data_IF_974366518806
#
_entry.id   IF_974366518806
#
_cell.length_a   1.000
_cell.length_b   1.000
_cell.length_c   1.000
_cell.angle_alpha   90.00
_cell.angle_beta   90.00
_cell.angle_gamma   90.00
#
_symmetry.space_group_name_H-M   'P 1'
#
loop_
_entity.id
_entity.type
_entity.pdbx_description
1 polymer ?
#
# COMPACT_ATOMS: atom_id res chain seq x y z
N UNK A 1 25.39 -1.99 6.99
CA UNK A 1 25.63 -2.26 5.31
C UNK A 1 25.98 -0.79 4.93
N UNK A 2 24.86 0.40 4.68
CA UNK A 2 24.79 1.39 3.95
C UNK A 2 26.09 2.38 4.50
N UNK A 3 26.53 2.11 5.92
CA UNK A 3 27.90 3.11 6.03
C UNK A 3 28.92 2.71 5.90
N UNK A 4 29.28 1.24 6.32
CA UNK A 4 30.15 0.33 5.10
C UNK A 4 30.13 0.48 3.86
N UNK A 5 29.54 0.91 2.98
CA UNK A 5 29.39 0.84 1.40
C UNK A 5 29.73 2.72 1.14
N UNK A 6 29.83 3.38 2.28
CA UNK A 6 30.19 5.03 2.39
C UNK A 6 28.70 6.10 1.80
N UNK A 7 27.31 5.14 1.95
CA UNK A 7 26.20 5.49 1.59
C UNK A 7 25.31 6.61 2.82
N UNK A 8 24.81 7.59 2.45
CA UNK A 8 24.24 8.38 3.77
C UNK A 8 23.10 7.31 4.23
N UNK A 9 23.12 7.19 5.67
CA UNK A 9 22.17 6.60 5.99
C UNK A 9 20.97 7.21 6.75
N UNK A 10 19.95 7.02 6.52
CA UNK A 10 18.88 7.42 6.35
C UNK A 10 18.37 7.85 8.49
N UNK A 11 18.47 8.64 8.88
CA UNK A 11 18.24 8.44 9.78
C UNK A 11 16.53 8.79 10.12
N UNK A 12 16.21 8.39 11.85
CA UNK A 12 15.16 8.47 12.05
C UNK A 12 14.56 9.16 12.17
N UNK A 13 12.67 9.21 11.65
CA UNK A 13 11.68 10.39 11.64
C UNK A 13 11.42 9.99 13.26
N UNK A 14 10.29 11.32 13.81
CA UNK A 14 9.36 10.92 14.86
C UNK A 14 8.05 10.33 14.36
N UNK A 15 7.45 9.04 15.24
CA UNK A 15 5.86 8.79 14.22
C UNK A 15 4.96 9.02 15.61
N UNK A 16 3.92 9.43 14.99
CA UNK A 16 2.49 9.30 15.64
C UNK A 16 1.49 8.09 15.22
N UNK A 17 1.31 7.17 16.00
CA UNK A 17 0.40 5.96 15.77
C UNK A 17 -0.69 6.42 16.53
N UNK A 18 -1.86 6.04 15.75
CA UNK A 18 -3.34 6.61 16.60
C UNK A 18 -4.02 5.25 17.09
N UNK A 19 -3.08 4.61 17.99
CA UNK A 19 -3.10 3.35 19.05
C UNK A 19 -3.77 3.67 19.94
N UNK A 20 -4.72 2.93 20.59
CA UNK A 20 -5.31 3.38 22.42
C UNK A 20 -5.14 2.32 22.45
N UNK A 21 -5.39 0.81 22.18
CA UNK A 21 -5.18 -0.22 23.24
C UNK A 21 -4.27 -1.40 21.89
N UNK A 22 -4.15 -2.59 23.17
CA UNK A 22 -3.39 -3.89 22.47
C UNK A 22 -3.66 -3.92 20.96
N UNK A 23 -5.23 -4.15 21.06
CA UNK A 23 -5.83 -4.90 20.03
C UNK A 23 -5.87 -3.82 18.95
N UNK A 24 -5.75 -2.60 18.90
CA UNK A 24 -5.59 -1.44 17.43
C UNK A 24 -4.02 -1.32 16.92
N UNK A 25 -3.50 -1.90 18.62
CA UNK A 25 -1.87 -1.23 18.18
C UNK A 25 -1.50 -3.02 17.12
N UNK A 26 -2.10 -4.00 17.71
CA UNK A 26 -1.48 -5.05 16.62
C UNK A 26 -2.23 -5.02 14.95
N UNK A 27 -3.32 -4.84 15.50
CA UNK A 27 -4.19 -4.73 13.78
C UNK A 27 -3.09 -3.29 13.17
N UNK A 28 -2.68 -2.03 13.46
CA UNK A 28 -2.34 -1.48 13.06
C UNK A 28 -0.92 -2.56 12.32
N UNK A 29 0.29 -3.13 13.51
CA UNK A 29 1.32 -3.41 13.50
C UNK A 29 1.13 -4.85 12.05
N UNK A 30 0.11 -5.48 11.68
CA UNK A 30 -0.19 -6.39 10.80
C UNK A 30 -0.40 -5.56 9.23
N UNK A 31 -1.49 -4.37 9.03
CA UNK A 31 -1.28 -3.60 8.33
C UNK A 31 0.38 -2.96 8.01
N UNK A 32 0.70 -2.69 8.71
CA UNK A 32 2.48 -2.69 8.42
C UNK A 32 3.39 -3.50 7.83
N UNK A 33 2.81 -4.75 8.50
CA UNK A 33 3.49 -6.02 8.56
C UNK A 33 2.89 -6.11 6.79
N UNK A 34 1.76 -6.24 6.38
CA UNK A 34 1.14 -6.81 5.20
C UNK A 34 1.59 -6.18 3.81
N UNK A 35 2.04 -4.72 3.87
CA UNK A 35 2.70 -3.33 3.03
C UNK A 35 3.85 -3.70 2.84
N UNK A 36 4.68 -4.11 3.66
CA UNK A 36 6.41 -4.55 3.47
C UNK A 36 6.69 -5.87 3.30
N UNK A 37 5.64 -6.39 3.13
CA UNK A 37 5.96 -8.09 2.78
C UNK A 37 5.18 -8.10 1.35
N UNK A 38 4.41 -7.03 0.62
CA UNK A 38 4.31 -6.50 -0.74
C UNK A 38 5.68 -6.09 -1.44
N UNK A 39 6.71 -4.95 -0.92
CA UNK A 39 7.46 -4.43 -1.42
C UNK A 39 9.14 -5.33 -1.30
N UNK A 40 8.74 -6.16 -0.64
CA UNK A 40 10.09 -6.87 -0.25
C UNK A 40 10.49 -7.55 -1.21
N UNK A 41 9.68 -8.39 -2.09
CA UNK A 41 10.11 -9.47 -3.11
C UNK A 41 10.31 -8.39 -4.56
N UNK A 42 9.63 -7.19 -4.39
CA UNK A 42 9.85 -5.88 -5.60
C UNK A 42 11.50 -5.52 -5.07
N UNK A 43 12.03 -4.95 -4.28
CA UNK A 43 13.17 -4.83 -3.89
C UNK A 43 14.22 -6.31 -4.10
N UNK A 44 13.74 -7.38 -3.74
CA UNK A 44 14.25 -8.48 -4.37
C UNK A 44 14.43 -8.78 -5.95
N UNK A 45 13.85 -8.24 -6.10
CA UNK A 45 14.11 -8.45 -7.54
C UNK A 45 14.64 -7.40 -8.26
N UNK A 46 14.71 -6.28 -7.74
CA UNK A 46 15.76 -5.00 -8.30
C UNK A 46 17.15 -5.60 -7.96
N UNK A 47 17.59 -5.93 -6.70
CA UNK A 47 19.13 -6.54 -5.89
C UNK A 47 19.02 -7.60 -7.00
N UNK A 48 18.69 -8.56 -7.63
CA UNK A 48 18.40 -9.48 -8.71
C UNK A 48 19.27 -9.00 -10.20
N UNK A 49 18.14 -8.03 -10.59
CA UNK A 49 18.79 -7.61 -11.59
C UNK A 49 19.71 -6.78 -11.88
N UNK A 50 19.87 -5.88 -10.85
CA UNK A 50 21.36 -4.96 -10.73
C UNK A 50 22.79 -5.78 -10.52
N UNK A 51 22.46 -7.28 -9.78
CA UNK A 51 23.12 -8.34 -9.89
C UNK A 51 24.57 -7.44 -9.13
N UNK A 52 26.12 -8.19 -9.54
CA UNK A 52 27.19 -7.53 -8.64
C UNK A 52 27.14 -8.11 -7.18
N UNK A 53 27.55 -6.98 -6.55
CA UNK A 53 27.43 -7.18 -4.84
C UNK A 53 26.11 -6.98 -4.42
N UNK A 54 25.41 -6.54 -4.75
CA UNK A 54 23.25 -6.04 -4.63
C UNK A 54 22.76 -7.56 -5.11
N UNK A 55 23.28 -8.43 -5.38
CA UNK A 55 22.82 -9.78 -5.58
C UNK A 55 22.70 -10.26 -4.08
N UNK A 56 23.98 -9.98 -3.65
CA UNK A 56 23.91 -11.01 -2.15
C UNK A 56 22.77 -10.36 -1.01
N UNK A 57 22.37 -9.86 -1.35
CA UNK A 57 21.63 -8.79 -0.52
C UNK A 57 20.20 -9.77 -0.87
N UNK A 58 20.09 -10.43 -1.85
CA UNK A 58 18.64 -11.09 -2.51
C UNK A 58 18.34 -12.17 -1.14
N UNK A 59 19.28 -13.02 -0.60
CA UNK A 59 19.00 -13.92 0.40
C UNK A 59 19.03 -13.05 1.56
N UNK A 60 19.40 -12.15 2.02
CA UNK A 60 18.74 -11.75 3.00
C UNK A 60 17.63 -11.16 3.16
N UNK A 61 17.13 -10.29 1.71
CA UNK A 61 16.02 -9.89 1.85
C UNK A 61 14.62 -11.26 2.01
N UNK A 62 15.21 -12.12 1.19
CA UNK A 62 14.27 -13.66 1.34
C UNK A 62 13.99 -13.93 3.09
N UNK A 63 15.41 -13.91 3.99
CA UNK A 63 15.22 -14.09 5.26
C UNK A 63 13.85 -13.05 5.96
N UNK A 64 14.17 -11.92 5.31
CA UNK A 64 13.16 -10.82 6.09
C UNK A 64 11.85 -10.98 5.94
N UNK A 65 11.48 -11.51 4.25
CA UNK A 65 10.46 -11.71 4.20
C UNK A 65 9.77 -12.85 4.67
N UNK A 66 10.45 -14.02 5.07
CA UNK A 66 10.31 -15.41 6.27
C UNK A 66 9.74 -15.12 7.21
N UNK A 67 10.59 -14.15 8.14
CA UNK A 67 10.18 -14.02 9.18
C UNK A 67 8.95 -12.62 9.71
N UNK A 68 9.03 -11.82 8.77
CA UNK A 68 7.88 -10.85 8.57
C UNK A 68 6.44 -11.85 8.28
N UNK A 69 6.83 -12.56 7.58
CA UNK A 69 5.45 -13.75 7.52
C UNK A 69 4.96 -14.24 8.54
N UNK A 70 6.17 -14.85 9.49
CA UNK A 70 5.71 -15.32 10.76
C UNK A 70 4.81 -13.97 11.76
N UNK A 71 5.72 -12.92 11.76
CA UNK A 71 5.18 -12.01 12.33
C UNK A 71 3.99 -11.70 11.94
N UNK A 72 3.22 -11.69 10.74
CA UNK A 72 1.86 -11.61 10.00
C UNK A 72 1.03 -12.58 10.69
N UNK A 73 1.66 -13.91 10.45
CA UNK A 73 0.46 -15.04 10.42
C UNK A 73 0.29 -14.33 11.99
N UNK A 74 1.21 -14.18 13.20
CA UNK A 74 0.92 -14.38 14.63
C UNK A 74 -0.11 -13.38 15.00
N UNK A 75 0.12 -12.28 14.09
CA UNK A 75 -0.89 -11.28 14.25
C UNK A 75 -1.99 -11.01 14.04
N UNK A 76 -2.92 -11.73 13.14
CA UNK A 76 -3.37 -12.48 12.64
C UNK A 76 -4.32 -13.62 13.48
N UNK A 77 -3.36 -14.18 14.29
CA UNK A 77 -3.93 -15.06 15.38
C UNK A 77 -4.68 -14.26 16.09
N UNK A 78 -3.59 -13.57 16.86
CA UNK A 78 -3.80 -12.24 18.20
C UNK A 78 -5.35 -11.76 18.02
N UNK A 79 -5.45 -11.12 16.70
CA UNK A 79 -6.58 -10.58 15.98
C UNK A 79 -8.40 -12.02 16.05
N UNK A 80 -8.00 -13.04 15.79
CA UNK A 80 -8.58 -14.29 16.05
C UNK A 80 -9.07 -14.50 14.13
N UNK A 81 -8.31 -14.38 13.47
CA UNK A 81 -8.53 -14.25 11.87
C UNK A 81 -7.82 -15.48 11.53
N UNK A 82 -7.97 -16.02 10.26
CA UNK A 82 -7.18 -17.16 9.77
C UNK A 82 -5.95 -16.29 9.78
N UNK A 83 -4.44 -17.72 9.91
CA UNK A 83 -3.21 -17.24 9.93
C UNK A 83 -2.74 -16.28 8.43
N UNK A 84 -3.52 -16.74 7.24
CA UNK A 84 -3.02 -16.03 5.83
C UNK A 84 -4.49 -15.99 4.96
N UNK A 85 -4.50 -14.79 4.50
CA UNK A 85 -5.82 -13.92 3.99
C UNK A 85 -5.75 -14.54 2.79
N UNK A 86 -4.61 -14.72 2.18
CA UNK A 86 -4.48 -15.09 0.26
C UNK A 86 -3.08 -16.03 0.11
N UNK A 87 -3.37 -16.46 -0.63
CA UNK A 87 -2.14 -17.36 -1.18
C UNK A 87 -0.70 -16.95 -1.36
N UNK A 88 -1.30 -15.63 -1.71
CA UNK A 88 -0.06 -14.27 -2.09
C UNK A 88 -0.40 -12.95 -1.81
N UNK A 89 0.76 -12.91 -1.31
CA UNK A 89 0.41 -11.56 -1.02
C UNK A 89 0.42 -10.43 -2.31
N UNK A 90 -0.14 -9.27 -1.64
CA UNK A 90 -0.57 -7.91 -2.46
C UNK A 90 1.03 -7.49 -3.04
N UNK A 91 1.49 -7.49 -4.11
CA UNK A 91 2.91 -6.71 -4.55
C UNK A 91 2.03 -5.32 -4.50
N UNK A 92 3.50 -4.07 -4.04
CA UNK A 92 2.87 -3.10 -3.58
C UNK A 92 4.60 -2.27 -4.55
N UNK A 93 4.55 -1.26 -5.35
CA UNK A 93 5.50 -0.16 -5.65
C UNK A 93 5.85 0.72 -4.30
N UNK A 94 7.07 0.51 -4.25
CA UNK A 94 7.89 1.48 -3.17
C UNK A 94 7.36 2.58 -2.85
N UNK A 95 7.22 3.19 -3.92
CA UNK A 95 5.93 4.76 -3.22
C UNK A 95 4.67 4.51 -2.38
N UNK A 96 4.06 3.38 -2.93
CA UNK A 96 2.93 3.43 -1.68
C UNK A 96 3.17 2.79 -0.86
N UNK A 97 3.99 1.83 -0.23
CA UNK A 97 4.75 1.26 1.27
C UNK A 97 4.99 2.93 1.80
N UNK A 98 5.70 3.89 0.78
CA UNK A 98 6.53 5.06 1.50
C UNK A 98 5.03 6.00 1.69
N UNK A 99 4.39 5.89 0.54
CA UNK A 99 3.23 6.99 1.49
C UNK A 99 2.23 6.46 2.71
N UNK A 100 2.45 5.04 2.57
CA UNK A 100 1.61 4.20 4.25
C UNK A 100 2.47 5.33 5.26
N UNK A 101 3.81 4.65 4.88
CA UNK A 101 4.31 5.03 6.28
C UNK A 101 4.34 6.62 6.76
N UNK A 102 4.48 7.35 5.39
CA UNK A 102 4.32 8.95 5.59
C UNK A 102 3.60 9.22 6.08
N UNK A 103 2.14 8.93 6.36
CA UNK A 103 0.71 9.22 7.16
C UNK A 103 1.51 9.14 9.00
N UNK A 104 2.09 8.65 9.37
CA UNK A 104 2.27 8.02 10.36
C UNK A 104 3.30 9.18 10.87
N UNK A 105 4.58 9.74 9.89
CA UNK A 105 5.49 11.05 10.38
C UNK A 105 5.04 12.31 11.03
N UNK A 106 5.55 12.61 12.23
CA UNK A 106 5.68 13.80 12.59
C UNK A 106 6.21 15.02 11.39
N UNK A 107 5.32 15.84 11.34
CA UNK A 107 6.41 17.05 10.01
C UNK A 107 6.98 17.36 10.77
N UNK A 108 8.10 17.27 9.63
CA UNK A 108 9.38 18.21 10.12
C UNK A 108 10.40 17.20 11.03
N UNK A 109 10.13 16.13 11.42
CA UNK A 109 10.73 15.63 12.08
C UNK A 109 11.99 14.44 11.67
N UNK A 110 11.56 14.14 10.05
CA UNK A 110 12.77 13.73 9.33
C UNK A 110 14.40 14.03 9.17
N UNK A 111 15.59 13.62 9.97
CA UNK A 111 16.37 14.97 9.69
C UNK A 111 17.19 15.35 8.42
N UNK A 112 16.75 13.83 6.94
CA UNK A 112 17.60 13.93 5.92
C UNK A 112 16.53 12.70 5.10
N UNK A 113 15.31 13.12 5.45
CA UNK A 113 13.64 11.72 4.63
C UNK A 113 14.11 12.26 2.98
N UNK A 114 14.81 13.27 2.38
CA UNK A 114 15.30 13.53 1.17
C UNK A 114 16.05 12.16 0.49
N UNK A 115 16.68 11.60 1.41
CA UNK A 115 18.18 10.84 0.80
C UNK A 115 17.11 9.35 0.42
N UNK A 116 15.85 9.01 0.32
CA UNK A 116 15.27 8.34 0.21
C UNK A 116 14.39 8.47 -1.59
N UNK A 117 14.52 9.79 -2.26
CA UNK A 117 14.42 10.16 -3.35
C UNK A 117 12.70 9.77 -3.58
N UNK A 118 11.43 9.07 -2.40
CA UNK A 118 10.33 9.38 -3.03
C UNK A 118 9.52 10.56 -2.43
N UNK A 119 8.50 10.82 -3.26
CA UNK A 119 7.21 11.08 -2.47
C UNK A 119 6.09 10.84 -2.24
N UNK A 120 5.89 11.18 -1.31
CA UNK A 120 4.34 10.39 -0.53
C UNK A 120 3.52 10.91 -1.90
N UNK A 121 2.04 10.23 -1.76
CA UNK A 121 1.06 10.28 -2.71
C UNK A 121 0.24 11.23 -1.54
N UNK A 122 -1.01 12.00 -2.04
CA UNK A 122 -1.90 12.75 -1.78
C UNK A 122 -2.90 11.65 -1.41
N UNK A 123 -3.29 11.57 0.51
CA UNK A 123 -4.45 10.30 0.62
C UNK A 123 -5.49 10.07 -0.03
N UNK A 124 -5.58 8.84 -0.20
CA UNK A 124 -6.91 8.34 -0.62
C UNK A 124 -7.97 7.55 0.30
N UNK A 125 -8.78 8.24 1.10
CA UNK A 125 -9.26 7.61 2.81
C UNK A 125 -10.47 6.50 1.97
N UNK A 126 -10.50 5.08 2.35
CA UNK A 126 -11.25 4.51 2.23
C UNK A 126 -12.68 4.58 3.53
N UNK A 127 -13.99 5.52 3.35
CA UNK A 127 -15.23 5.73 4.06
C UNK A 127 -15.93 4.92 4.37
N UNK A 128 -15.54 3.98 3.79
CA UNK A 128 -16.53 2.37 4.11
C UNK A 128 -15.78 1.27 4.47
N UNK A 129 -16.76 0.49 5.20
CA UNK A 129 -16.21 -0.69 5.91
C UNK A 129 -16.14 -1.96 4.53
N UNK A 130 -15.06 -2.46 4.04
CA UNK A 130 -14.67 -3.11 3.59
C UNK A 130 -15.26 -4.56 3.28
N UNK A 131 -16.29 -5.55 3.01
CA UNK A 131 -16.64 -6.64 3.41
C UNK A 131 -16.41 -7.40 2.36
N UNK A 132 -15.98 -8.69 2.47
CA UNK A 132 -15.70 -10.41 2.01
C UNK A 132 -17.44 -10.72 0.76
N UNK A 133 -17.27 -9.86 0.22
CA UNK A 133 -18.36 -9.62 -1.02
C UNK A 133 -18.32 -9.00 -1.99
N UNK A 134 -18.57 -9.05 -3.05
CA UNK A 134 -18.91 -7.74 -3.88
C UNK A 134 -19.54 -6.94 -3.52
N UNK A 135 -19.10 -5.34 -3.67
CA UNK A 135 -19.99 -4.35 -2.77
C UNK A 135 -19.62 -2.70 -3.52
N UNK A 136 -20.48 -1.45 -2.79
CA UNK A 136 -19.76 -0.43 -3.52
C UNK A 136 -18.84 0.24 -2.71
N UNK A 137 -17.64 0.67 -2.41
CA UNK A 137 -16.85 1.27 -1.66
C UNK A 137 -17.13 2.88 -1.62
N UNK A 138 -16.82 3.32 -0.89
CA UNK A 138 -16.70 5.40 -0.54
C UNK A 138 -15.44 5.21 -0.60
N UNK A 139 -14.84 6.22 -1.02
CA UNK A 139 -13.64 7.02 -1.15
C UNK A 139 -13.67 8.30 -0.80
N UNK A 140 -12.77 9.07 -0.55
CA UNK A 140 -12.39 11.03 -0.17
C UNK A 140 -11.09 11.16 -0.76
N UNK A 141 -10.89 12.20 -0.99
CA UNK A 141 -9.54 12.93 -1.46
C UNK A 141 -9.93 14.49 -1.00
N UNK A 142 -8.86 14.98 -0.78
CA UNK A 142 -8.83 16.44 -0.70
C UNK A 142 -8.55 16.85 -1.99
N UNK A 143 -9.25 18.12 -2.23
CA UNK A 143 -9.31 18.73 -3.50
C UNK A 143 -10.30 17.84 -4.71
N UNK A 144 -10.73 18.71 -5.98
CA UNK A 144 -11.04 18.68 -7.09
C UNK A 144 -10.94 16.62 -7.86
N UNK A 145 -11.59 16.07 -8.47
CA UNK A 145 -11.05 15.10 -9.13
C UNK A 145 -12.11 14.99 -10.07
N UNK A 146 -11.60 14.98 -11.23
CA UNK A 146 -11.95 15.11 -12.96
C UNK A 146 -11.93 13.63 -12.69
N UNK A 147 -13.92 13.25 -12.79
CA UNK A 147 -14.46 12.02 -12.95
C UNK A 147 -14.34 11.86 -14.49
N UNK A 148 -14.22 12.73 -14.98
CA UNK A 148 -14.22 12.12 -16.81
C UNK A 148 -13.14 11.53 -16.88
N UNK A 149 -11.64 11.56 -16.14
CA UNK A 149 -10.47 11.37 -16.60
C UNK A 149 -9.74 10.50 -15.20
N UNK A 150 -10.26 10.00 -14.34
CA UNK A 150 -9.88 9.35 -13.47
C UNK A 150 -10.40 7.88 -13.09
N UNK A 151 -9.63 7.02 -12.87
CA UNK A 151 -10.39 5.50 -12.44
C UNK A 151 -9.45 4.91 -11.35
N UNK A 152 -10.51 4.57 -10.87
CA UNK A 152 -9.95 3.58 -9.54
C UNK A 152 -9.29 2.27 -9.70
N UNK A 153 -8.05 2.00 -9.15
CA UNK A 153 -7.31 1.04 -9.62
C UNK A 153 -6.65 -0.05 -8.14
N UNK A 154 -7.37 -1.58 -8.17
CA UNK A 154 -7.61 -2.29 -7.35
C UNK A 154 -5.90 -3.17 -7.51
N UNK A 155 -5.17 -3.28 -6.66
CA UNK A 155 -4.11 -4.34 -6.46
C UNK A 155 -3.89 -5.31 -5.73
N UNK A 156 -4.05 -6.33 -5.39
CA UNK A 156 -4.29 -7.66 -5.41
C UNK A 156 -3.75 -8.96 -5.45
N UNK A 157 -2.64 -9.15 -4.60
CA UNK A 157 -2.21 -10.67 -4.39
C UNK A 157 -0.98 -10.52 -5.62
N UNK A 158 -0.92 -11.03 -6.64
CA UNK A 158 0.14 -10.84 -7.64
C UNK A 158 -0.57 -10.80 -9.01
N UNK A 159 -2.14 -10.50 -8.83
CA UNK A 159 -2.90 -10.47 -10.35
C UNK A 159 -2.85 -9.11 -10.74
N UNK A 160 -3.35 -9.48 -12.40
CA UNK A 160 -2.85 -7.73 -13.10
C UNK A 160 -3.69 -6.92 -12.07
N UNK A 161 -3.58 -5.60 -12.16
CA UNK A 161 -4.43 -4.62 -11.55
C UNK A 161 -5.90 -4.10 -12.12
N UNK A 162 -6.95 -3.96 -11.54
CA UNK A 162 -8.40 -4.26 -12.12
C UNK A 162 -8.74 -2.46 -11.62
N UNK A 163 -8.68 -2.05 -12.95
CA UNK A 163 -9.19 -0.92 -13.24
C UNK A 163 -10.59 -0.65 -12.92
N UNK A 164 -11.50 0.47 -12.05
CA UNK A 164 -12.96 0.49 -12.03
C UNK A 164 -13.41 1.82 -12.51
N UNK A 165 -14.24 2.18 -12.66
CA UNK A 165 -14.73 3.66 -13.36
C UNK A 165 -15.62 4.34 -11.68
N UNK A 166 -15.41 5.44 -11.52
CA UNK A 166 -15.58 5.80 -10.15
C UNK A 166 -16.79 6.52 -10.75
N UNK A 167 -17.36 6.62 -9.93
CA UNK A 167 -19.46 7.20 -10.01
C UNK A 167 -20.07 7.82 -8.62
N UNK A 168 -21.24 8.51 -8.48
CA UNK A 168 -21.40 9.10 -7.65
C UNK A 168 -20.83 10.02 -7.15
N UNK A 169 -20.15 11.14 -7.68
CA UNK A 169 -19.00 11.96 -7.40
C UNK A 169 -19.30 13.10 -7.33
N UNK A 170 -19.26 13.56 -5.91
CA UNK A 170 -19.69 14.86 -5.19
C UNK A 170 -18.53 15.62 -4.76
N UNK A 171 -18.20 16.92 -4.05
CA UNK A 171 -17.66 17.62 -3.71
C UNK A 171 -18.06 18.53 -2.44
N UNK A 172 -18.05 18.36 -1.19
CA UNK A 172 -18.42 18.79 -0.24
C UNK A 172 -17.24 19.59 0.55
N UNK A 173 -17.30 20.79 1.08
CA UNK A 173 -16.12 21.32 2.17
C UNK A 173 -14.45 21.31 1.49
N UNK A 174 -14.06 21.04 0.03
CA UNK A 174 -13.27 21.14 -0.01
C UNK A 174 -12.65 19.33 -0.33
N UNK A 175 -13.50 18.52 0.12
CA UNK A 175 -13.34 17.23 -0.06
C UNK A 175 -13.83 16.68 -1.11
N UNK A 176 -13.62 15.86 -1.83
CA UNK A 176 -14.21 15.11 -2.94
C UNK A 176 -14.65 13.52 -2.48
N UNK A 177 -15.83 13.09 -2.85
CA UNK A 177 -16.25 11.77 -2.38
C UNK A 177 -16.82 11.08 -3.56
N UNK A 178 -16.59 10.07 -4.35
CA UNK A 178 -17.01 9.17 -4.84
C UNK A 178 -16.86 7.53 -4.22
N UNK A 179 -17.53 7.03 -5.28
CA UNK A 179 -18.12 5.54 -5.55
C UNK A 179 -17.82 4.58 -6.17
N UNK A 180 -16.70 3.74 -5.62
CA UNK A 180 -16.63 2.71 -7.26
C UNK A 180 -16.54 1.10 -6.53
N UNK A 181 -17.22 0.19 -7.52
CA UNK A 181 -17.04 -1.12 -7.47
C UNK A 181 -15.92 -1.84 -6.96
N UNK A 182 -16.20 -2.90 -5.84
CA UNK A 182 -15.09 -3.36 -5.15
C UNK A 182 -15.74 -5.29 -5.46
N UNK A 183 -14.91 -5.18 -6.60
CA UNK A 183 -14.73 -6.81 -7.13
C UNK A 183 -14.53 -7.99 -6.34
N UNK A 184 -14.70 -8.28 -5.49
CA UNK A 184 -14.22 -9.17 -4.38
C UNK A 184 -13.92 -10.55 -4.98
N UNK A 185 -15.00 -11.46 -5.34
CA UNK A 185 -14.91 -12.27 -6.30
C UNK A 185 -14.39 -12.86 -7.46
N UNK A 186 -14.21 -11.50 -8.11
CA UNK A 186 -13.43 -11.66 -9.50
C UNK A 186 -12.23 -11.17 -9.44
N UNK A 187 -11.91 -10.23 -9.14
CA UNK A 187 -10.55 -9.34 -8.11
C UNK A 187 -9.58 -10.26 -7.47
N UNK A 188 -10.22 -11.33 -6.97
CA UNK A 188 -9.45 -11.96 -6.13
C UNK A 188 -9.07 -11.31 -4.91
N UNK A 189 -9.58 -10.18 -4.42
CA UNK A 189 -9.23 -9.37 -3.11
C UNK A 189 -9.76 -9.55 -2.11
N UNK A 190 -8.56 -10.46 -1.86
CA UNK A 190 -8.75 -10.88 -0.25
C UNK A 190 -7.45 -10.85 0.58
N UNK A 191 -7.45 -10.60 1.54
CA UNK A 191 -6.29 -9.97 2.20
C UNK A 191 -5.83 -8.80 1.82
N UNK A 192 -4.88 -7.99 2.13
CA UNK A 192 -4.67 -6.72 1.89
C UNK A 192 -4.69 -6.43 0.34
N UNK A 193 -5.66 -5.43 0.21
CA UNK A 193 -5.90 -4.52 -1.66
C UNK A 193 -5.35 -3.34 -1.36
N UNK A 194 -4.69 -2.74 -2.36
CA UNK A 194 -4.58 -1.50 -2.53
C UNK A 194 -5.12 -1.15 -3.47
N UNK A 195 -6.02 0.46 -2.85
CA UNK A 195 -6.58 1.04 -3.69
C UNK A 195 -6.23 3.04 -4.11
N UNK A 196 -5.62 2.84 -5.38
CA UNK A 196 -5.31 4.10 -5.90
C UNK A 196 -6.21 4.48 -7.08
N UNK A 197 -6.32 5.97 -7.02
CA UNK A 197 -6.99 7.04 -7.57
C UNK A 197 -6.15 7.59 -8.73
N UNK A 198 -5.90 7.12 -10.28
CA UNK A 198 -5.27 7.16 -11.28
C UNK A 198 -5.94 7.96 -12.56
N UNK A 199 -4.76 8.90 -12.90
CA UNK A 199 -5.21 9.79 -14.52
C UNK A 199 -5.43 8.66 -15.54
N UNK A 200 -6.43 9.36 -16.01
CA UNK A 200 -7.40 8.36 -17.27
C UNK A 200 -8.53 7.79 -17.14
N UNK A 201 -9.28 8.14 -17.73
CA UNK A 201 -10.74 7.31 -17.80
C UNK A 201 -10.09 5.34 -18.31
N UNK A 202 -10.80 4.74 -17.71
CA UNK A 202 -10.26 3.57 -18.65
C UNK A 202 -8.80 2.36 -18.80
N UNK A 203 -8.38 3.06 -18.00
CA UNK A 203 -6.87 2.79 -18.39
C UNK A 203 -6.71 0.92 -17.80
N UNK A 204 -5.99 0.35 -18.26
CA UNK A 204 -5.85 -1.01 -17.99
C UNK A 204 -4.14 -0.86 -17.55
N UNK A 205 -3.58 -1.66 -16.99
CA UNK A 205 -2.22 -1.98 -16.83
C UNK A 205 -1.64 -3.07 -16.33
N UNK A 206 -0.55 -3.11 -16.59
CA UNK A 206 0.68 -4.72 -16.73
C UNK A 206 1.17 -4.78 -15.58
N UNK A 207 1.55 -3.81 -14.24
CA UNK A 207 2.93 -3.74 -13.41
C UNK A 207 1.87 -2.47 -12.32
N UNK A 208 2.50 -2.80 -10.73
CA UNK A 208 2.13 -2.16 -10.13
C UNK A 208 3.06 -1.14 -9.99
N UNK A 209 3.69 -0.84 -10.55
CA UNK A 209 5.33 -0.18 -11.28
C UNK A 209 4.25 1.27 -12.20
N UNK A 210 3.60 0.72 -13.04
CA UNK A 210 2.57 1.55 -14.10
C UNK A 210 1.61 2.41 -13.48
N UNK A 211 0.75 1.89 -12.59
CA UNK A 211 -0.08 2.42 -11.63
C UNK A 211 0.53 3.34 -10.68
N UNK A 212 1.23 2.89 -9.98
CA UNK A 212 1.93 3.80 -9.31
C UNK A 212 2.57 5.41 -10.20
N UNK A 213 3.46 4.97 -11.31
CA UNK A 213 3.76 6.36 -12.27
C UNK A 213 2.07 6.94 -12.37
N UNK A 214 0.94 6.62 -12.47
CA UNK A 214 -0.47 7.46 -12.86
C UNK A 214 -1.04 7.52 -11.37
N UNK A 215 -0.56 7.69 -10.35
CA UNK A 215 -1.63 7.70 -9.02
C UNK A 215 -1.36 9.28 -8.90
N UNK A 216 -2.69 9.74 -8.33
CA UNK A 216 -2.77 11.12 -8.25
C UNK A 216 -3.48 11.05 -6.76
N UNK A 217 -4.06 10.18 -6.38
CA UNK A 217 -3.82 10.15 -4.90
C UNK A 217 -4.06 8.36 -4.42
N UNK A 218 -3.64 7.98 -3.11
CA UNK A 218 -3.53 6.44 -2.88
C UNK A 218 -2.33 6.42 -2.04
N UNK A 219 -2.09 5.16 -1.60
CA UNK A 219 -3.16 4.08 -1.66
C UNK A 219 -4.10 3.98 -0.66
N UNK A 220 -5.07 3.73 -1.05
CA UNK A 220 -6.36 3.56 0.30
C UNK A 220 -5.62 1.82 0.79
N UNK A 221 -5.64 1.63 2.14
CA UNK A 221 -5.24 0.72 2.47
C UNK A 221 -6.91 -0.55 2.91
N UNK A 222 -7.06 -1.79 2.21
CA UNK A 222 -8.33 -1.80 1.99
C UNK A 222 -8.26 -3.77 2.25
N UNK A 223 -8.27 -3.94 3.51
CA UNK A 223 -8.27 -5.47 4.39
C UNK A 223 -9.87 -6.31 4.45
N UNK A 224 -9.74 -7.49 3.70
CA UNK A 224 -10.68 -7.93 3.69
C UNK A 224 -10.04 -9.46 4.19
N UNK A 225 -10.92 -10.15 5.33
CA UNK A 225 -10.60 -11.64 6.07
C UNK A 225 -11.55 -12.42 5.53
#
# INVERSE_FOLDING_TARGET
MLANANQTTIQPCQYNFPVSDFHSAIALAQTFTDVVLGVLPVAQGLFAADGGEEAALVPIVGSIIGQEGEQAGYYRYLQKKVASAAPLLTGGAPQFAYTAISQFMVPNSCPNINVIGLTAFPALTLESTPKAANSTQLFSVSGAVNAANSTLVYISGQNLPVSVPITNVSMTGGRTMFAASFPYDSGFNRGLTLGALVAGASRTFNSTAQVAAATLFGPALIEVD
#
